data_IF_069092976346
#
_entry.id   IF_069092976346
#
_cell.length_a   1.000
_cell.length_b   1.000
_cell.length_c   1.000
_cell.angle_alpha   90.00
_cell.angle_beta   90.00
_cell.angle_gamma   90.00
#
_symmetry.space_group_name_H-M   'P 1'
#
loop_
_entity.id
_entity.type
_entity.pdbx_description
1 polymer ?
#
# COMPACT_ATOMS: atom_id res chain seq x y z
N UNK A 1 -19.52 56.65 -60.68
CA UNK A 1 -18.41 56.63 -59.85
C UNK A 1 -18.81 54.73 -59.56
N UNK A 2 -18.24 53.98 -60.68
CA UNK A 2 -18.37 52.73 -59.84
C UNK A 2 -16.87 52.05 -59.79
N UNK A 3 -17.63 51.67 -58.35
CA UNK A 3 -16.34 50.41 -57.53
C UNK A 3 -15.38 49.84 -57.51
N UNK A 4 -14.26 50.58 -57.35
CA UNK A 4 -12.88 50.08 -56.81
C UNK A 4 -12.52 49.49 -55.93
N UNK A 5 -13.44 48.99 -55.52
CA UNK A 5 -13.39 47.56 -53.67
C UNK A 5 -13.59 46.24 -54.75
N UNK A 6 -14.26 46.03 -55.78
CA UNK A 6 -14.05 44.44 -56.08
C UNK A 6 -12.43 43.96 -56.95
N UNK A 7 -11.47 44.92 -57.49
CA UNK A 7 -10.49 44.15 -57.74
C UNK A 7 -9.23 44.19 -56.80
N UNK A 8 -9.38 44.96 -55.48
CA UNK A 8 -8.44 44.53 -54.53
C UNK A 8 -8.66 43.40 -53.78
N UNK A 9 -10.28 42.72 -53.54
CA UNK A 9 -10.19 41.58 -52.96
C UNK A 9 -10.15 40.29 -54.05
N UNK A 10 -9.90 40.29 -55.52
CA UNK A 10 -9.63 39.34 -56.28
C UNK A 10 -7.73 39.42 -56.28
N UNK A 11 -7.04 40.46 -55.92
CA UNK A 11 -5.96 40.30 -56.18
C UNK A 11 -5.07 39.50 -54.65
N UNK A 12 -6.25 39.99 -53.83
CA UNK A 12 -5.87 39.60 -52.61
C UNK A 12 -6.37 38.17 -52.19
N UNK A 13 -6.74 37.39 -53.04
CA UNK A 13 -7.16 36.02 -53.11
C UNK A 13 -6.13 35.25 -54.08
N UNK A 14 -5.64 35.73 -54.78
CA UNK A 14 -4.85 35.29 -56.17
C UNK A 14 -3.16 34.97 -55.20
N UNK A 15 -3.02 35.75 -54.27
CA UNK A 15 -1.71 36.13 -53.60
C UNK A 15 -1.34 34.64 -52.89
N UNK A 16 -2.96 34.59 -52.16
CA UNK A 16 -3.00 33.51 -50.66
C UNK A 16 -2.82 32.07 -51.10
N UNK A 17 -3.17 31.83 -52.29
CA UNK A 17 -3.31 30.40 -53.36
C UNK A 17 -2.30 30.41 -53.78
N UNK A 18 -0.89 30.85 -53.39
CA UNK A 18 0.22 30.30 -54.41
C UNK A 18 1.25 30.36 -53.06
N UNK A 19 1.01 29.80 -51.78
CA UNK A 19 1.59 29.84 -50.93
C UNK A 19 1.42 27.92 -50.54
N UNK A 20 0.81 27.18 -51.18
CA UNK A 20 1.06 25.74 -50.71
C UNK A 20 1.37 24.42 -51.62
N UNK A 21 2.34 25.08 -52.46
CA UNK A 21 3.33 24.16 -53.29
C UNK A 21 4.99 24.11 -53.00
N UNK A 22 5.20 24.14 -52.10
CA UNK A 22 6.86 23.78 -51.65
C UNK A 22 6.97 22.65 -50.43
N UNK A 23 6.20 21.22 -50.56
CA UNK A 23 6.50 20.05 -49.62
C UNK A 23 7.96 19.52 -50.52
N UNK A 24 9.21 19.45 -50.47
CA UNK A 24 9.64 18.87 -51.17
C UNK A 24 10.30 17.61 -50.28
N UNK A 25 9.64 16.55 -51.27
CA UNK A 25 10.13 15.47 -50.89
C UNK A 25 11.79 15.48 -50.95
N UNK A 26 12.39 15.53 -49.80
CA UNK A 26 13.94 15.19 -49.15
C UNK A 26 14.13 13.23 -49.52
N UNK A 27 14.52 12.95 -50.34
CA UNK A 27 14.35 11.19 -50.24
C UNK A 27 16.07 10.90 -49.53
N UNK A 28 15.97 11.23 -48.34
CA UNK A 28 17.31 10.70 -47.54
C UNK A 28 17.50 9.48 -47.41
N UNK A 29 18.42 8.97 -48.44
CA UNK A 29 19.14 7.49 -48.31
C UNK A 29 19.34 6.86 -46.77
N UNK A 30 18.52 6.25 -45.90
CA UNK A 30 19.00 5.42 -44.68
C UNK A 30 20.11 4.73 -44.98
N UNK A 31 21.49 5.03 -44.81
CA UNK A 31 22.44 4.03 -44.18
C UNK A 31 21.86 3.33 -42.59
N UNK A 32 21.94 2.15 -42.49
CA UNK A 32 21.71 1.07 -41.56
C UNK A 32 22.87 1.29 -40.69
N UNK A 33 22.37 1.83 -39.14
CA UNK A 33 23.30 1.99 -38.10
C UNK A 33 22.24 1.41 -37.16
N UNK A 34 22.29 0.40 -36.43
CA UNK A 34 21.46 -0.25 -35.67
C UNK A 34 21.57 0.54 -34.54
N UNK A 35 20.39 1.43 -33.76
CA UNK A 35 20.42 1.86 -33.14
C UNK A 35 19.11 1.42 -32.24
N UNK A 36 19.52 0.92 -30.70
CA UNK A 36 18.78 0.41 -29.73
C UNK A 36 17.53 1.75 -29.64
N UNK A 37 16.43 1.61 -29.37
CA UNK A 37 15.43 1.58 -28.90
C UNK A 37 15.41 3.40 -28.31
N UNK A 38 14.55 3.88 -28.94
CA UNK A 38 14.25 5.36 -28.10
C UNK A 38 12.90 5.18 -27.32
N UNK A 39 12.72 3.88 -26.88
CA UNK A 39 11.37 3.52 -25.90
C UNK A 39 11.44 3.60 -24.67
N UNK A 40 13.06 3.77 -24.07
CA UNK A 40 13.20 3.96 -22.69
C UNK A 40 13.27 5.30 -22.21
N UNK A 41 13.08 6.85 -22.80
CA UNK A 41 13.08 8.06 -22.51
C UNK A 41 11.67 8.44 -21.80
N UNK A 42 10.49 7.87 -22.06
CA UNK A 42 9.48 8.17 -21.74
C UNK A 42 9.11 8.69 -20.18
N UNK A 43 8.95 9.52 -19.79
CA UNK A 43 8.19 10.08 -18.40
C UNK A 43 6.69 10.25 -18.62
N UNK A 44 6.33 9.99 -17.13
CA UNK A 44 4.92 10.82 -16.89
C UNK A 44 4.62 11.67 -15.77
N UNK A 45 4.05 12.60 -15.62
CA UNK A 45 3.83 13.03 -14.58
C UNK A 45 2.41 12.76 -13.46
N UNK A 46 3.31 12.39 -12.59
CA UNK A 46 2.17 12.10 -11.27
C UNK A 46 1.72 13.43 -10.39
N UNK A 47 0.77 13.48 -9.95
CA UNK A 47 0.16 14.16 -8.50
C UNK A 47 0.77 13.09 -7.27
N UNK A 48 1.31 14.08 -6.03
CA UNK A 48 1.78 13.65 -4.89
C UNK A 48 1.48 14.17 -3.80
N UNK A 49 1.50 13.73 -2.70
CA UNK A 49 1.51 14.90 -1.14
C UNK A 49 2.89 15.84 -1.42
N UNK A 50 3.66 15.48 -2.14
CA UNK A 50 4.76 16.58 -2.32
C UNK A 50 5.13 17.57 -4.04
N UNK A 51 3.84 17.38 -4.17
CA UNK A 51 3.63 17.94 -5.48
C UNK A 51 3.20 17.33 -6.95
N UNK A 52 3.70 17.61 -8.13
CA UNK A 52 4.33 16.77 -9.38
C UNK A 52 5.64 16.53 -9.49
N UNK A 53 5.60 15.11 -9.49
CA UNK A 53 6.86 14.20 -9.69
C UNK A 53 7.11 13.57 -11.44
N UNK A 54 8.15 13.92 -11.85
CA UNK A 54 8.46 13.52 -13.11
C UNK A 54 8.72 12.00 -12.95
N UNK A 55 8.04 10.85 -13.05
CA UNK A 55 8.56 9.51 -13.38
C UNK A 55 8.55 9.04 -14.34
N UNK A 56 9.89 7.51 -14.51
CA UNK A 56 9.94 7.04 -15.97
C UNK A 56 8.78 6.66 -16.51
N UNK A 57 8.27 6.48 -17.12
CA UNK A 57 6.97 5.53 -18.02
C UNK A 57 7.12 3.77 -17.57
N UNK A 58 8.40 3.70 -17.71
CA UNK A 58 8.72 2.00 -16.94
C UNK A 58 9.98 1.99 -15.97
N UNK A 59 9.83 1.80 -14.96
CA UNK A 59 11.14 2.11 -14.21
C UNK A 59 11.32 0.55 -14.12
N UNK A 60 13.13 0.48 -14.39
CA UNK A 60 13.30 -0.90 -13.81
C UNK A 60 13.91 -1.20 -12.28
N UNK A 61 14.54 0.06 -12.10
CA UNK A 61 15.53 0.04 -11.14
C UNK A 61 14.98 1.25 -9.86
N UNK A 62 13.91 0.01 -9.15
CA UNK A 62 13.01 0.79 -8.04
C UNK A 62 13.26 0.44 -6.63
N UNK A 63 14.02 1.37 -5.76
CA UNK A 63 14.00 1.06 -4.40
C UNK A 63 12.82 1.82 -3.43
N UNK A 64 12.45 0.84 -2.70
CA UNK A 64 10.91 1.06 -2.08
C UNK A 64 11.14 0.50 -0.43
N UNK A 65 10.87 1.84 0.33
CA UNK A 65 10.70 1.79 1.67
C UNK A 65 9.14 1.45 2.63
N UNK A 66 9.16 -0.22 2.73
CA UNK A 66 7.95 -0.70 3.49
C UNK A 66 6.62 -1.28 2.83
N UNK A 67 6.36 -0.59 1.60
CA UNK A 67 5.32 -0.76 0.81
C UNK A 67 5.68 -1.86 -0.37
N UNK A 68 6.72 -2.30 0.03
CA UNK A 68 7.38 -3.42 -1.27
C UNK A 68 6.05 -4.84 -1.48
N UNK A 69 5.16 -5.03 -0.66
CA UNK A 69 4.40 -6.01 -1.00
C UNK A 69 3.22 -5.06 -1.92
N UNK A 70 3.03 -3.88 -2.07
CA UNK A 70 1.53 -3.12 -3.13
C UNK A 70 2.37 -3.33 -4.47
N UNK A 71 4.35 -3.27 -4.44
CA UNK A 71 4.47 -3.22 -5.89
C UNK A 71 4.68 -5.06 -6.23
N UNK A 72 4.84 -6.14 -5.26
CA UNK A 72 4.38 -7.76 -5.77
C UNK A 72 2.91 -7.53 -5.89
N UNK A 73 2.28 -6.77 -5.68
CA UNK A 73 0.71 -7.24 -5.74
C UNK A 73 0.15 -6.56 -7.42
N UNK A 74 1.08 -5.65 -7.72
CA UNK A 74 0.58 -5.09 -9.26
C UNK A 74 2.04 -6.30 -9.81
N UNK A 75 2.57 -6.98 -9.97
CA UNK A 75 3.21 -7.70 -10.98
C UNK A 75 5.03 -7.20 -11.20
N UNK A 76 5.06 -6.34 -9.85
CA UNK A 76 6.46 -5.54 -10.00
C UNK A 76 7.05 -5.58 -8.52
N UNK A 77 8.61 -6.50 -9.13
CA UNK A 77 9.54 -6.42 -8.33
C UNK A 77 10.47 -5.69 -7.94
N UNK A 78 10.79 -5.21 -6.80
CA UNK A 78 12.08 -4.05 -6.34
C UNK A 78 13.09 -4.44 -6.61
N UNK A 79 14.21 -3.86 -7.21
CA UNK A 79 15.34 -3.86 -7.06
C UNK A 79 16.23 -4.10 -5.39
N UNK A 80 15.59 -3.08 -4.69
CA UNK A 80 15.89 -3.24 -3.17
C UNK A 80 15.20 -2.95 -2.57
N UNK A 81 14.83 -3.18 -1.08
CA UNK A 81 13.74 -3.00 -0.14
C UNK A 81 14.63 -2.56 1.15
N UNK A 82 13.41 -1.92 1.97
CA UNK A 82 14.00 -2.40 3.65
C UNK A 82 13.86 -3.45 4.21
N UNK A 83 14.92 -3.64 5.59
CA UNK A 83 14.97 -5.13 5.85
C UNK A 83 13.21 -5.68 6.33
N UNK A 84 13.17 -7.26 5.52
CA UNK A 84 12.08 -7.56 6.66
C UNK A 84 11.78 -8.33 7.81
N UNK A 85 10.95 -7.99 8.73
CA UNK A 85 11.30 -9.08 9.89
C UNK A 85 10.64 -10.42 9.70
N UNK A 86 11.25 -11.55 10.23
CA UNK A 86 10.98 -12.94 10.08
C UNK A 86 10.72 -13.34 8.73
N UNK A 87 9.72 -14.12 9.45
CA UNK A 87 8.80 -15.20 7.58
C UNK A 87 7.85 -14.36 7.27
N UNK A 88 8.15 -13.42 6.72
CA UNK A 88 6.72 -12.02 6.41
C UNK A 88 6.17 -13.19 4.84
N UNK A 89 4.95 -13.13 5.07
CA UNK A 89 4.58 -13.53 3.22
C UNK A 89 4.94 -12.94 2.37
N UNK A 90 6.23 -11.56 2.46
CA UNK A 90 6.34 -11.45 0.77
C UNK A 90 8.07 -12.12 0.74
N UNK A 91 8.28 -12.96 2.04
CA UNK A 91 9.90 -13.16 2.00
C UNK A 91 10.49 -14.41 0.75
N UNK A 92 9.22 -15.02 0.32
CA UNK A 92 9.45 -16.10 -1.13
C UNK A 92 9.58 -15.20 -1.91
N UNK A 93 8.94 -13.96 -2.15
CA UNK A 93 8.67 -13.27 -2.98
C UNK A 93 9.93 -12.70 -3.52
N UNK A 94 10.29 -11.87 -2.58
CA UNK A 94 11.55 -11.23 -2.44
C UNK A 94 12.57 -11.44 -2.48
N UNK A 95 12.74 -12.88 -2.54
CA UNK A 95 13.96 -14.02 -2.80
C UNK A 95 14.89 -13.37 -3.81
N UNK A 96 16.13 -12.67 -3.26
CA UNK A 96 17.37 -11.80 -4.34
C UNK A 96 17.20 -10.67 -4.88
N UNK A 97 15.79 -9.87 -3.58
CA UNK A 97 15.86 -8.49 -3.83
C UNK A 97 16.80 -7.99 -2.92
N UNK A 98 17.40 -7.20 -3.29
CA UNK A 98 18.46 -6.64 -1.88
C UNK A 98 17.71 -5.58 -0.80
N UNK A 99 18.84 -5.86 0.28
CA UNK A 99 18.28 -4.87 1.73
C UNK A 99 18.63 -3.37 1.43
N UNK A 100 18.63 -2.43 1.52
CA UNK A 100 18.70 -1.40 2.36
C UNK A 100 18.89 -1.39 3.76
N UNK A 101 19.87 -1.09 4.21
CA UNK A 101 20.34 -1.20 5.60
C UNK A 101 20.06 -0.47 6.48
N UNK A 102 20.50 1.20 6.00
CA UNK A 102 21.09 2.28 6.49
C UNK A 102 20.17 3.44 6.50
N UNK A 103 19.80 3.40 5.07
CA UNK A 103 18.86 4.17 4.33
C UNK A 103 19.40 5.70 3.78
N UNK A 104 20.99 5.68 4.20
CA UNK A 104 21.56 6.94 3.72
C UNK A 104 21.80 7.33 2.12
N UNK A 105 21.86 8.32 1.71
CA UNK A 105 21.93 8.59 0.66
C UNK A 105 22.95 7.96 -0.67
N UNK A 106 24.80 7.55 0.04
CA UNK A 106 24.85 7.01 -0.64
C UNK A 106 25.19 5.46 -0.95
N UNK A 107 24.20 4.80 0.30
CA UNK A 107 23.69 3.37 -0.23
C UNK A 107 22.85 3.46 -1.20
N UNK A 108 21.54 4.21 -1.18
CA UNK A 108 20.84 4.61 -2.48
C UNK A 108 21.45 4.77 -3.93
N UNK A 109 22.02 5.87 -3.66
CA UNK A 109 23.06 6.69 -4.63
C UNK A 109 23.66 5.08 -5.75
N UNK A 110 24.11 3.99 -4.82
CA UNK A 110 24.93 2.69 -4.89
C UNK A 110 23.84 1.77 -5.88
N UNK A 111 22.75 1.78 -5.28
CA UNK A 111 21.68 0.93 -6.47
C UNK A 111 21.16 1.71 -7.75
N UNK A 112 21.63 3.15 -8.12
CA UNK A 112 21.54 3.81 -9.01
C UNK A 112 19.56 3.58 -9.35
N UNK A 113 19.52 4.44 -8.60
CA UNK A 113 18.06 4.18 -9.09
C UNK A 113 17.19 4.70 -10.03
N UNK A 114 15.94 4.39 -10.57
CA UNK A 114 15.45 5.93 -11.33
C UNK A 114 14.05 5.63 -11.26
N UNK A 115 13.13 5.41 -9.69
CA UNK A 115 12.39 5.57 -9.02
C UNK A 115 12.70 5.24 -7.30
N UNK A 116 12.27 5.93 -6.36
CA UNK A 116 12.65 5.60 -5.23
C UNK A 116 10.95 6.16 -4.50
N UNK A 117 10.54 4.77 -3.67
CA UNK A 117 9.56 5.30 -3.35
C UNK A 117 9.69 5.78 -1.42
N UNK A 118 9.17 6.19 -0.69
CA UNK A 118 9.34 6.71 0.59
C UNK A 118 7.81 6.64 1.47
N UNK A 119 8.32 6.51 2.16
CA UNK A 119 6.98 6.95 3.75
C UNK A 119 6.90 8.07 4.48
N UNK A 120 8.47 8.73 4.31
CA UNK A 120 8.07 9.99 5.30
C UNK A 120 8.93 11.21 4.41
N UNK A 121 8.14 12.34 4.64
CA UNK A 121 8.85 14.00 4.33
C UNK A 121 10.43 13.94 4.28
N UNK A 122 10.97 13.39 5.59
CA UNK A 122 12.40 13.73 5.71
C UNK A 122 13.38 12.93 4.96
N UNK A 123 12.58 11.17 4.28
CA UNK A 123 13.35 10.34 3.18
C UNK A 123 13.48 10.90 1.58
N UNK A 124 11.84 11.90 2.09
CA UNK A 124 11.56 12.53 0.93
C UNK A 124 12.91 13.43 0.23
N UNK A 125 12.76 14.89 1.52
CA UNK A 125 13.69 15.29 1.16
C UNK A 125 15.30 14.90 1.04
N UNK A 126 15.66 14.17 1.62
CA UNK A 126 16.43 13.22 1.42
C UNK A 126 17.41 12.45 0.23
N UNK A 127 16.28 12.29 -0.76
CA UNK A 127 16.61 11.61 -1.75
C UNK A 127 15.77 11.92 -3.38
N UNK A 128 14.95 12.91 -2.74
CA UNK A 128 14.43 13.49 -3.58
C UNK A 128 15.64 14.13 -5.31
N UNK A 129 17.14 14.44 -4.76
CA UNK A 129 17.94 14.67 -5.57
C UNK A 129 18.68 13.28 -6.10
N UNK A 130 18.60 12.49 -5.88
CA UNK A 130 19.00 11.06 -6.32
C UNK A 130 18.18 10.88 -7.61
N UNK A 131 17.02 10.29 -7.52
CA UNK A 131 16.29 10.05 -8.30
C UNK A 131 14.66 10.81 -8.89
N UNK A 132 13.86 10.06 -9.15
CA UNK A 132 12.39 10.60 -8.82
C UNK A 132 11.79 10.21 -8.05
N UNK A 133 11.54 10.59 -6.42
CA UNK A 133 11.17 10.28 -5.57
C UNK A 133 9.63 10.43 -4.86
N UNK A 134 8.93 9.57 -5.11
CA UNK A 134 7.57 9.64 -4.27
C UNK A 134 7.48 9.34 -3.38
N UNK A 135 6.69 10.10 -2.55
CA UNK A 135 6.28 10.09 -1.07
C UNK A 135 4.63 9.24 -1.00
N UNK A 136 4.93 8.29 -0.45
CA UNK A 136 3.45 7.50 0.18
C UNK A 136 3.21 7.17 1.40
N UNK A 137 2.20 8.54 1.80
CA UNK A 137 2.20 8.88 3.16
C UNK A 137 1.56 7.55 4.05
N UNK A 138 1.91 7.19 5.29
CA UNK A 138 1.73 6.02 5.80
C UNK A 138 0.34 5.73 6.37
N UNK A 139 -0.04 6.67 6.81
CA UNK A 139 -1.90 6.57 7.32
C UNK A 139 -2.53 7.76 6.91
N UNK A 140 -1.86 8.74 6.14
CA UNK A 140 -2.90 9.44 5.57
C UNK A 140 -4.17 8.87 4.74
N UNK A 141 -3.71 8.25 4.13
CA UNK A 141 -4.53 7.43 2.72
C UNK A 141 -4.76 5.69 3.13
N UNK A 142 -6.05 5.90 2.36
CA UNK A 142 -6.52 3.96 2.32
C UNK A 142 -5.41 3.64 1.74
N UNK A 143 -5.81 1.93 2.16
CA UNK A 143 -4.41 0.97 1.07
C UNK A 143 -4.90 0.86 -0.61
N UNK A 144 -6.41 1.34 -0.41
CA UNK A 144 -6.73 1.21 -2.09
C UNK A 144 -6.04 2.87 -2.67
N UNK A 145 -5.85 3.59 -2.45
CA UNK A 145 -5.08 5.06 -2.90
C UNK A 145 -3.68 4.81 -2.82
N UNK A 146 -3.14 4.10 -1.80
CA UNK A 146 -2.01 3.94 -1.82
C UNK A 146 -1.34 2.92 -2.62
N UNK A 147 -2.51 2.17 -2.87
CA UNK A 147 -1.91 0.89 -4.39
C UNK A 147 -1.74 1.95 -5.69
N UNK A 148 -3.22 2.59 -5.82
CA UNK A 148 -3.41 3.34 -6.92
C UNK A 148 -2.17 4.18 -6.99
N UNK A 149 -1.75 5.00 -6.21
CA UNK A 149 -0.28 5.95 -6.15
C UNK A 149 0.76 5.38 -6.36
N UNK A 150 1.43 3.84 -5.70
CA UNK A 150 2.15 3.19 -6.46
C UNK A 150 1.90 2.47 -7.55
N UNK A 151 1.07 2.31 -8.24
CA UNK A 151 0.73 1.74 -10.16
C UNK A 151 0.75 2.79 -10.83
N UNK A 152 0.63 4.23 -10.45
CA UNK A 152 0.68 5.49 -11.39
C UNK A 152 2.40 5.77 -11.09
N UNK A 153 3.10 5.34 -10.11
CA UNK A 153 4.22 5.66 -9.81
C UNK A 153 5.27 4.43 -11.29
N UNK A 154 4.47 3.92 -10.96
CA UNK A 154 5.23 2.13 -12.02
C UNK A 154 4.54 2.00 -13.02
N UNK A 155 3.84 2.92 -13.61
CA UNK A 155 2.54 2.45 -14.59
C UNK A 155 2.13 1.21 -14.65
N UNK A 156 1.05 0.96 -13.57
CA UNK A 156 0.43 -0.28 -13.42
C UNK A 156 -0.79 -0.36 -13.10
N UNK A 157 -1.38 1.52 -14.01
CA UNK A 157 -3.10 1.30 -13.28
C UNK A 157 -3.98 0.23 -13.19
N UNK A 158 -4.18 0.20 -14.67
CA UNK A 158 -5.18 -1.53 -14.78
C UNK A 158 -4.89 -2.36 -13.73
N UNK A 159 -3.42 -2.89 -13.46
CA UNK A 159 -3.48 -4.07 -12.67
C UNK A 159 -3.80 -4.10 -11.49
N UNK A 160 -3.96 -2.44 -10.90
CA UNK A 160 -4.03 -1.96 -9.67
C UNK A 160 -5.55 -1.62 -9.36
N UNK A 161 -6.76 -1.81 -10.26
CA UNK A 161 -7.72 -1.75 -10.49
C UNK A 161 -8.10 -3.34 -10.58
N UNK A 162 -7.76 -4.14 -10.71
CA UNK A 162 -7.89 -5.52 -10.82
C UNK A 162 -7.61 -6.39 -9.45
N UNK A 163 -6.77 -5.90 -8.53
CA UNK A 163 -6.10 -6.06 -7.33
C UNK A 163 -7.05 -5.88 -6.63
N UNK A 164 -7.48 -4.00 -6.31
CA UNK A 164 -8.88 -3.48 -5.71
C UNK A 164 -9.99 -4.20 -5.74
N UNK A 165 -10.64 -4.62 -7.10
CA UNK A 165 -11.62 -5.13 -7.42
C UNK A 165 -11.96 -6.56 -6.66
N UNK A 166 -10.46 -7.21 -6.79
CA UNK A 166 -10.35 -8.51 -6.47
C UNK A 166 -10.55 -9.01 -5.20
N UNK A 167 -9.87 -7.60 -4.58
CA UNK A 167 -9.87 -7.37 -2.63
C UNK A 167 -11.15 -7.54 -2.20
N UNK A 168 -11.72 -5.91 -2.88
CA UNK A 168 -13.19 -5.93 -2.29
C UNK A 168 -14.76 -7.05 -2.32
N UNK A 169 -13.90 -7.70 -3.64
CA UNK A 169 -15.01 -9.17 -3.46
C UNK A 169 -14.67 -9.69 -2.65
N UNK A 170 -13.53 -10.50 -2.60
CA UNK A 170 -13.23 -11.50 -1.01
C UNK A 170 -13.71 -10.52 0.35
N UNK A 171 -13.92 -9.51 0.51
CA UNK A 171 -14.12 -8.63 1.53
C UNK A 171 -15.20 -8.99 1.51
N UNK A 172 -16.78 -8.72 0.90
CA UNK A 172 -17.65 -9.01 0.33
C UNK A 172 -18.11 -10.22 0.70
N UNK A 173 -17.21 -11.33 -0.11
CA UNK A 173 -17.56 -12.25 0.34
C UNK A 173 -17.33 -13.00 1.72
N UNK A 174 -16.31 -12.36 2.01
CA UNK A 174 -16.30 -12.81 3.78
C UNK A 174 -16.82 -11.89 4.85
N UNK A 175 -17.15 -11.17 4.64
CA UNK A 175 -18.58 -10.48 5.32
C UNK A 175 -19.75 -11.19 5.26
N UNK A 176 -20.43 -11.83 4.05
CA UNK A 176 -21.40 -12.80 4.41
C UNK A 176 -21.13 -14.04 4.96
N UNK A 177 -20.34 -14.19 5.24
CA UNK A 177 -19.46 -15.80 5.54
C UNK A 177 -19.75 -15.44 7.14
N UNK A 178 -19.09 -14.19 7.83
CA UNK A 178 -19.35 -13.19 9.14
C UNK A 178 -20.52 -13.26 9.70
N UNK A 179 -21.04 -12.85 8.62
CA UNK A 179 -23.12 -12.51 8.65
C UNK A 179 -23.67 -13.85 9.03
N UNK A 180 -23.57 -14.90 8.62
CA UNK A 180 -23.88 -15.95 8.44
C UNK A 180 -23.64 -16.63 10.00
N UNK A 181 -22.36 -16.68 10.10
CA UNK A 181 -21.85 -16.85 11.75
C UNK A 181 -22.40 -16.21 12.88
N UNK A 182 -23.38 -15.22 12.79
CA UNK A 182 -24.00 -14.29 13.66
C UNK A 182 -22.63 -13.90 14.58
N UNK A 183 -21.07 -13.37 13.89
CA UNK A 183 -20.10 -12.57 14.49
C UNK A 183 -20.05 -11.18 14.45
N UNK A 184 -21.04 -10.95 13.53
CA UNK A 184 -21.19 -9.54 13.17
C UNK A 184 -21.53 -8.18 14.51
N UNK A 185 -22.08 -8.70 15.44
CA UNK A 185 -22.43 -8.43 16.51
C UNK A 185 -21.42 -8.35 17.69
N UNK A 186 -20.48 -9.07 17.51
CA UNK A 186 -19.67 -9.45 18.54
C UNK A 186 -18.53 -8.21 18.10
N UNK A 187 -17.59 -7.78 19.09
CA UNK A 187 -16.83 -6.75 19.43
C UNK A 187 -15.30 -7.67 19.63
N UNK A 188 -14.44 -6.49 18.71
CA UNK A 188 -12.95 -7.41 18.45
C UNK A 188 -12.07 -6.60 18.77
N UNK A 189 -11.25 -6.75 19.47
CA UNK A 189 -9.93 -6.12 20.43
C UNK A 189 -8.62 -6.90 19.42
N UNK A 190 -7.90 -5.86 18.71
CA UNK A 190 -6.82 -6.31 18.60
C UNK A 190 -5.13 -6.22 19.61
N UNK A 191 -4.56 -6.67 19.50
CA UNK A 191 -3.45 -6.47 20.31
C UNK A 191 -2.28 -7.37 19.99
N UNK A 192 -1.18 -7.26 20.10
CA UNK A 192 0.40 -7.40 20.62
C UNK A 192 0.60 -7.13 21.93
N UNK A 193 1.33 -8.46 22.16
CA UNK A 193 1.76 -8.56 23.86
C UNK A 193 3.46 -8.40 23.72
N UNK A 194 3.62 -7.74 24.66
CA UNK A 194 5.49 -7.42 24.88
C UNK A 194 4.85 -8.48 26.13
N UNK A 195 6.43 -8.13 26.87
CA UNK A 195 7.20 -9.32 28.05
C UNK A 195 6.36 -8.62 29.50
N UNK A 196 5.85 -7.13 28.92
CA UNK A 196 5.29 -6.08 30.15
C UNK A 196 3.83 -5.36 29.98
N UNK A 197 3.62 -5.85 28.62
CA UNK A 197 2.33 -4.33 28.54
C UNK A 197 1.87 -5.11 27.51
N UNK A 198 0.49 -4.96 27.01
CA UNK A 198 -0.47 -4.96 26.09
C UNK A 198 -0.71 -3.71 25.09
N UNK A 199 -0.17 -3.94 24.11
CA UNK A 199 -0.06 -3.03 23.47
C UNK A 199 -1.83 -3.18 22.36
N UNK A 200 -2.79 -2.29 22.49
CA UNK A 200 -3.88 -2.39 22.00
C UNK A 200 -3.52 -1.47 20.52
N UNK A 201 -4.40 -2.01 19.41
CA UNK A 201 -3.85 -1.40 17.78
C UNK A 201 -5.28 -0.80 17.58
N UNK A 202 -5.61 0.12 16.79
CA UNK A 202 -6.59 0.73 15.79
C UNK A 202 -6.49 0.49 14.49
N UNK A 203 -6.61 0.92 13.62
CA UNK A 203 -6.87 0.66 12.05
C UNK A 203 -5.62 1.04 11.28
N UNK A 204 -5.07 1.51 11.98
CA UNK A 204 -3.91 2.31 10.57
C UNK A 204 -2.53 1.86 11.08
N UNK A 205 -2.74 0.98 11.57
CA UNK A 205 -1.10 0.26 12.24
C UNK A 205 -0.74 -0.67 11.69
N UNK A 206 -1.17 -1.40 10.95
CA UNK A 206 -1.01 -3.09 10.60
C UNK A 206 -1.45 -4.07 11.94
N UNK A 207 -1.02 -5.27 11.84
CA UNK A 207 -1.60 -6.46 12.74
C UNK A 207 -2.86 -6.96 12.41
N UNK A 208 -3.87 -6.18 11.00
CA UNK A 208 -4.85 -6.68 10.71
C UNK A 208 -6.17 -6.03 10.52
N UNK A 209 -5.92 -4.51 11.85
CA UNK A 209 -6.97 -3.54 12.09
C UNK A 209 -7.54 -3.14 11.18
N UNK A 210 -7.11 -2.44 9.84
CA UNK A 210 -7.69 -2.08 8.46
C UNK A 210 -9.14 -3.29 8.06
N UNK A 211 -8.18 -4.53 8.24
CA UNK A 211 -9.37 -5.52 7.74
C UNK A 211 -10.09 -5.48 8.61
N UNK A 212 -10.17 -5.61 9.97
CA UNK A 212 -11.01 -5.91 10.70
C UNK A 212 -12.29 -4.99 10.83
N UNK A 213 -11.55 -3.98 11.06
CA UNK A 213 -12.39 -2.79 11.43
C UNK A 213 -12.73 -1.83 10.34
N UNK A 214 -12.10 -1.45 9.19
CA UNK A 214 -12.76 -0.21 8.25
C UNK A 214 -13.04 -1.62 7.03
N UNK A 215 -12.30 -2.72 6.63
CA UNK A 215 -12.84 -3.59 5.71
C UNK A 215 -13.96 -4.69 5.69
N UNK A 216 -14.04 -5.44 7.05
CA UNK A 216 -14.77 -6.35 7.44
C UNK A 216 -15.95 -5.39 8.16
N UNK A 217 -15.57 -4.45 9.02
CA UNK A 217 -16.44 -3.56 9.56
C UNK A 217 -17.09 -4.12 10.88
N UNK A 218 -17.03 -5.02 11.49
CA UNK A 218 -16.60 -5.57 12.90
C UNK A 218 -16.57 -4.87 13.70
N UNK A 219 -17.47 -4.55 14.98
CA UNK A 219 -17.51 -3.62 15.98
C UNK A 219 -16.05 -3.91 16.80
N UNK A 220 -15.32 -2.41 17.84
CA UNK A 220 -14.73 -2.76 18.70
C UNK A 220 -15.35 -1.94 19.64
N UNK A 221 -14.84 -2.44 21.10
CA UNK A 221 -15.48 -2.07 22.10
C UNK A 221 -15.11 -0.51 22.16
N UNK A 222 -16.73 0.45 23.12
CA UNK A 222 -16.65 1.88 23.10
C UNK A 222 -14.88 2.29 23.24
N UNK A 223 -14.39 1.98 23.97
CA UNK A 223 -13.16 2.79 24.78
C UNK A 223 -12.32 2.70 23.46
N UNK A 224 -12.37 1.06 22.56
CA UNK A 224 -10.92 1.67 21.80
C UNK A 224 -11.40 1.72 20.31
N UNK A 225 -13.25 2.25 20.18
CA UNK A 225 -12.99 3.38 18.82
C UNK A 225 -13.03 4.96 19.58
N UNK A 226 -13.22 5.41 20.85
CA UNK A 226 -12.96 6.22 21.27
C UNK A 226 -11.39 6.78 21.22
N UNK A 227 -10.68 6.12 21.90
CA UNK A 227 -9.19 6.31 22.35
C UNK A 227 -8.53 6.06 21.29
N UNK A 228 -8.31 4.67 20.57
CA UNK A 228 -7.42 4.21 19.83
C UNK A 228 -7.63 4.81 18.33
N UNK A 229 -8.61 4.23 17.28
CA UNK A 229 -9.16 4.25 16.70
C UNK A 229 -9.25 5.55 15.81
N UNK A 230 -9.82 6.42 17.07
CA UNK A 230 -10.26 7.57 16.62
C UNK A 230 -9.14 8.56 17.58
N UNK A 231 -8.18 8.21 17.87
CA UNK A 231 -6.96 8.36 18.50
C UNK A 231 -5.70 8.38 17.85
N UNK A 232 -4.87 7.98 19.13
CA UNK A 232 -3.43 7.70 18.57
C UNK A 232 -3.43 6.28 17.93
N UNK A 233 -4.29 5.84 17.48
CA UNK A 233 -4.00 4.58 16.89
C UNK A 233 -3.40 2.93 17.84
N UNK A 234 -2.61 3.18 18.68
CA UNK A 234 -2.32 2.27 19.73
C UNK A 234 -2.06 2.99 20.87
N UNK A 235 -2.49 2.14 21.90
CA UNK A 235 -2.09 2.35 23.24
C UNK A 235 -1.62 1.61 24.03
N UNK A 236 -0.38 1.30 25.10
CA UNK A 236 0.07 0.58 25.88
C UNK A 236 -0.86 0.53 26.97
N UNK A 237 -1.39 -0.89 27.64
CA UNK A 237 -2.53 -1.00 28.44
C UNK A 237 -1.44 -2.09 29.63
N UNK A 238 -2.00 -1.67 31.01
CA UNK A 238 -1.35 -2.70 31.86
C UNK A 238 -2.79 -3.54 31.98
N UNK A 239 -1.76 -5.30 32.11
CA UNK A 239 -3.23 -6.11 32.21
C UNK A 239 -4.52 -5.57 33.26
N UNK A 240 -3.98 -5.11 34.61
CA UNK A 240 -5.60 -4.42 35.47
C UNK A 240 -6.29 -3.75 34.14
N UNK A 241 -5.64 -2.89 33.72
CA UNK A 241 -6.78 -1.97 32.78
C UNK A 241 -7.17 -2.79 31.47
N UNK A 242 -6.71 -3.99 31.39
CA UNK A 242 -6.59 -4.53 29.73
C UNK A 242 -8.59 -5.22 30.07
N UNK A 243 -9.26 -5.73 30.72
CA UNK A 243 -10.48 -5.73 30.59
C UNK A 243 -11.36 -5.12 30.21
N UNK A 244 -11.23 -3.72 30.28
CA UNK A 244 -12.35 -2.20 29.77
C UNK A 244 -12.10 -2.24 28.02
N UNK A 245 -10.99 -2.67 28.08
CA UNK A 245 -10.45 -3.01 25.96
C UNK A 245 -10.81 -4.11 25.19
N UNK A 246 -11.06 -5.36 26.39
CA UNK A 246 -11.61 -6.84 25.67
C UNK A 246 -12.87 -7.02 25.40
N UNK A 247 -12.71 -6.99 23.52
CA UNK A 247 -14.11 -7.33 23.19
C UNK A 247 -14.32 -8.83 23.47
N UNK A 248 -15.77 -9.46 22.56
CA UNK A 248 -16.09 -10.54 22.47
C UNK A 248 -14.60 -11.55 22.11
N UNK A 249 -14.23 -11.08 21.19
CA UNK A 249 -13.17 -11.44 20.38
C UNK A 249 -11.92 -10.93 20.95
N UNK A 250 -10.66 -11.45 21.11
CA UNK A 250 -9.34 -10.96 20.71
C UNK A 250 -8.25 -11.88 19.79
N UNK A 251 -8.12 -10.48 18.93
CA UNK A 251 -7.20 -11.15 18.05
C UNK A 251 -5.02 -10.54 18.18
N UNK A 252 -4.61 -11.75 18.72
CA UNK A 252 -3.53 -11.94 19.77
C UNK A 252 -2.61 -11.57 18.59
N UNK A 253 -1.42 -10.46 18.09
CA UNK A 253 -0.33 -10.96 17.47
C UNK A 253 0.75 -11.15 18.30
N UNK A 254 1.11 -12.63 17.57
CA UNK A 254 2.41 -13.18 18.34
C UNK A 254 3.65 -12.84 18.31
N UNK A 255 4.33 -12.36 18.62
CA UNK A 255 6.13 -12.49 18.57
C UNK A 255 6.79 -13.43 18.87
N UNK A 256 7.24 -14.47 17.41
CA UNK A 256 8.22 -15.25 17.46
C UNK A 256 9.46 -15.48 18.80
N UNK A 257 9.77 -14.17 19.57
CA UNK A 257 10.20 -14.44 20.41
C UNK A 257 9.77 -14.00 21.79
N UNK A 258 9.03 -13.91 21.90
CA UNK A 258 8.10 -13.44 23.04
C UNK A 258 7.41 -13.97 24.16
N UNK A 259 7.19 -15.81 23.67
CA UNK A 259 6.56 -16.83 24.67
C UNK A 259 5.36 -16.11 25.03
N UNK A 260 4.42 -16.81 25.26
CA UNK A 260 3.10 -16.92 25.90
C UNK A 260 3.04 -15.94 27.27
N UNK A 261 3.23 -14.86 27.58
CA UNK A 261 3.40 -14.59 29.49
C UNK A 261 1.77 -14.52 29.70
N UNK A 262 0.52 -14.89 28.69
CA UNK A 262 -0.29 -14.18 29.34
C UNK A 262 -1.14 -15.69 29.80
N UNK A 263 -1.02 -16.99 29.49
CA UNK A 263 -1.17 -17.86 29.44
C UNK A 263 -1.58 -18.47 31.34
N UNK A 264 -0.80 -17.86 31.99
CA UNK A 264 -0.96 -18.30 33.61
C UNK A 264 -1.30 -17.12 34.18
N UNK A 265 -1.95 -16.13 33.52
CA UNK A 265 -2.32 -14.97 34.24
C UNK A 265 -3.64 -14.74 34.79
N UNK A 266 -4.02 -14.67 36.25
CA UNK A 266 -5.58 -14.88 36.45
C UNK A 266 -6.18 -13.69 36.06
N UNK A 267 -5.64 -11.98 35.58
CA UNK A 267 -6.79 -11.60 34.71
C UNK A 267 -6.62 -12.04 33.56
N UNK A 268 -6.03 -12.43 32.86
CA UNK A 268 -6.13 -12.56 31.20
C UNK A 268 -7.03 -14.30 31.41
N UNK A 269 -6.63 -15.07 31.93
CA UNK A 269 -7.56 -16.51 31.90
C UNK A 269 -9.36 -16.04 32.51
N UNK A 270 -9.68 -15.24 33.00
CA UNK A 270 -10.60 -14.34 33.59
C UNK A 270 -11.30 -13.91 32.55
N UNK A 271 -10.89 -13.29 31.87
CA UNK A 271 -12.05 -12.55 30.80
C UNK A 271 -12.42 -13.82 29.40
N UNK A 272 -14.32 -12.91 29.43
CA UNK A 272 -15.12 -13.84 28.32
C UNK A 272 -14.22 -14.26 27.61
N UNK A 273 -13.73 -13.32 26.65
CA UNK A 273 -12.86 -14.06 25.27
C UNK A 273 -11.59 -15.37 25.24
N UNK A 274 -11.50 -15.40 26.24
CA UNK A 274 -10.30 -16.40 26.94
C UNK A 274 -11.41 -17.87 26.81
N UNK A 275 -12.18 -17.43 27.92
CA UNK A 275 -13.00 -18.68 28.58
C UNK A 275 -14.09 -19.18 27.50
N UNK A 276 -14.31 -18.69 26.10
CA UNK A 276 -14.92 -19.36 25.32
C UNK A 276 -14.44 -19.25 23.94
N UNK A 277 -12.94 -19.23 24.18
CA UNK A 277 -11.72 -19.96 23.15
C UNK A 277 -11.71 -19.02 21.89
N UNK A 278 -12.38 -17.67 22.43
CA UNK A 278 -12.36 -15.91 20.98
C UNK A 278 -11.35 -15.59 21.33
N UNK A 279 -9.34 -16.24 21.56
CA UNK A 279 -8.37 -15.53 21.08
C UNK A 279 -7.95 -16.66 20.03
N UNK A 280 -7.80 -15.19 18.96
CA UNK A 280 -7.33 -15.43 17.92
C UNK A 280 -5.74 -15.45 17.66
N UNK A 281 -4.88 -16.65 17.73
CA UNK A 281 -3.75 -15.70 17.38
C UNK A 281 -3.12 -15.72 16.39
N UNK A 282 -2.00 -14.67 15.82
CA UNK A 282 -1.91 -14.62 14.57
C UNK A 282 -0.39 -14.19 14.60
N UNK A 283 0.27 -14.62 13.03
CA UNK A 283 1.74 -14.55 13.07
C UNK A 283 1.70 -13.07 13.32
N UNK A 284 3.00 -12.79 13.87
CA UNK A 284 3.22 -10.94 13.75
C UNK A 284 3.58 -10.57 12.39
N UNK A 285 4.75 -11.49 12.19
CA UNK A 285 5.03 -11.24 10.79
C UNK A 285 4.12 -11.28 9.56
N UNK A 286 3.95 -12.27 9.72
CA UNK A 286 2.07 -11.87 8.36
C UNK A 286 1.33 -11.03 8.74
N UNK A 287 1.62 -10.00 9.76
CA UNK A 287 0.48 -9.09 10.20
C UNK A 287 1.01 -8.38 10.70
N UNK A 288 2.48 -7.75 10.08
CA UNK A 288 3.15 -6.64 10.52
C UNK A 288 2.81 -5.36 9.39
N UNK A 289 3.12 -5.87 8.37
CA UNK A 289 2.50 -5.37 6.77
C UNK A 289 1.61 -5.17 6.61
N UNK A 290 0.90 -3.89 6.01
CA UNK A 290 -0.38 -3.01 5.50
C UNK A 290 -0.53 -3.06 4.24
N UNK A 291 0.21 -3.74 3.42
CA UNK A 291 0.18 -3.74 1.73
C UNK A 291 -0.55 -4.46 1.28
N UNK A 292 -1.57 -4.22 0.34
CA UNK A 292 -3.09 -5.22 -0.24
C UNK A 292 -2.00 -6.61 -0.52
N UNK A 293 -1.07 -6.84 -1.13
CA UNK A 293 -0.56 -8.42 -0.83
C UNK A 293 -0.37 -9.14 0.00
N UNK A 294 -0.31 -8.68 1.62
CA UNK A 294 -0.34 -8.64 3.26
C UNK A 294 -1.51 -9.57 2.98
N UNK A 295 -2.39 -7.82 3.10
CA UNK A 295 -3.60 -8.18 3.93
C UNK A 295 -4.61 -9.10 3.44
N UNK A 296 -4.50 -9.54 1.48
CA UNK A 296 -5.37 -10.70 1.05
C UNK A 296 -4.89 -12.21 1.64
N UNK A 297 -3.74 -12.48 2.40
CA UNK A 297 -3.54 -13.64 3.31
C UNK A 297 -3.72 -13.20 4.27
N UNK A 298 -3.48 -12.36 4.91
CA UNK A 298 -4.41 -12.06 6.09
C UNK A 298 -5.92 -12.10 6.33
N UNK A 299 -7.01 -11.14 5.31
CA UNK A 299 -7.68 -11.45 5.54
C UNK A 299 -8.20 -12.84 5.50
N UNK A 300 -8.07 -14.11 4.68
CA UNK A 300 -7.91 -15.39 4.57
C UNK A 300 -8.05 -15.66 5.70
N UNK A 301 -7.06 -15.74 6.25
CA UNK A 301 -6.42 -16.08 7.95
C UNK A 301 -7.51 -16.15 8.80
N UNK A 302 -7.95 -14.19 9.29
CA UNK A 302 -8.75 -13.89 10.50
C UNK A 302 -10.03 -14.29 10.02
N UNK A 303 -10.45 -14.18 9.06
CA UNK A 303 -12.27 -14.91 8.68
C UNK A 303 -12.24 -16.67 9.24
N UNK A 304 -11.02 -17.18 8.51
CA UNK A 304 -11.23 -18.89 8.86
C UNK A 304 -10.70 -19.07 10.05
N UNK A 305 -10.19 -18.31 10.95
CA UNK A 305 -10.07 -18.59 12.20
C UNK A 305 -11.43 -18.32 12.86
N UNK A 306 -12.10 -16.82 12.95
CA UNK A 306 -13.33 -16.84 13.13
C UNK A 306 -14.34 -17.42 13.18
N UNK A 307 -14.63 -18.34 12.00
CA UNK A 307 -15.48 -19.18 11.26
C UNK A 307 -15.32 -20.56 12.33
N UNK A 308 -13.48 -20.71 12.40
CA UNK A 308 -13.16 -21.95 13.42
C UNK A 308 -14.13 -22.01 14.47
N UNK A 309 -14.24 -20.98 15.52
CA UNK A 309 -13.98 -20.70 17.19
C UNK A 309 -16.05 -20.75 16.72
N UNK A 310 -16.68 -20.44 15.75
CA UNK A 310 -18.44 -20.68 15.86
C UNK A 310 -18.95 -22.54 15.62
N UNK A 311 -18.16 -23.03 14.78
CA UNK A 311 -17.70 -24.67 14.70
C UNK A 311 -17.93 -24.85 16.48
N UNK A 312 -19.42 -25.11 16.75
CA UNK A 312 -19.54 -26.13 18.35
C UNK A 312 -19.64 -27.64 17.67
#
# INVERSE_FOLDING_TARGET
MKSTKGKLIFTLCLILMFSVLVIGCSKSTSTNSGGESDKDHKTRTISTAMGKVEVPANPKRIVINYFQGDLLALGVKPLATSRMEGDSALKNELKGVKIVEKWEPEEIMAFKPDLIIVISEEEYKKFNKIAPTVLIPFTKISSEERLTLIAEAVGKQEEAKKVINNFKNKVETSKKKLEAAGVMDKTFTLIEQDTKQITVFGNKWGRGGEILYDYLGVKAPNVIKKEIINGEQYKNVSLEAFPEYSGDYIIQAVWNYGGDNLKDNNLWINLPAVKENRVIKTDWNLFFYKDLYSMDKQLNYIVNAILKTTKK
#
